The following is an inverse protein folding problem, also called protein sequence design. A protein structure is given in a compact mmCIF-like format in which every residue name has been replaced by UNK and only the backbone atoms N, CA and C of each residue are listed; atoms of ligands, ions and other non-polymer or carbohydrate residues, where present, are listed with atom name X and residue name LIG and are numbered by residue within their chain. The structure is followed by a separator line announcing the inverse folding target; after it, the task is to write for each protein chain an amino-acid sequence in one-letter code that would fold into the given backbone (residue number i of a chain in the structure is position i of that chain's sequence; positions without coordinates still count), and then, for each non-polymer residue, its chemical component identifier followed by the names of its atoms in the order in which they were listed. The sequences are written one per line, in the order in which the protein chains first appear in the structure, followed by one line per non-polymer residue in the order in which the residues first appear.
data_IF_732212734368
#
_entry.id   IF_732212734368
#
_cell.length_a   1.000
_cell.length_b   1.000
_cell.length_c   1.000
_cell.angle_alpha   90.00
_cell.angle_beta   90.00
_cell.angle_gamma   90.00
#
_symmetry.space_group_name_H-M   'P 1'
#
loop_
_entity.id
_entity.type
_entity.pdbx_description
1 polymer ?
#
# COMPACT_ATOMS: atom_id res chain seq x y z
N UNK A 1 -10.25 2.45 -21.41
CA UNK A 1 -9.43 2.48 -20.47
C UNK A 1 -9.30 3.97 -20.62
N UNK A 2 -9.55 5.07 -19.62
CA UNK A 2 -9.46 6.20 -18.96
C UNK A 2 -7.90 6.44 -18.89
N UNK A 3 -7.25 7.27 -20.20
CA UNK A 3 -5.92 7.77 -19.82
C UNK A 3 -6.15 8.83 -19.03
N UNK A 4 -5.98 8.56 -17.42
CA UNK A 4 -5.61 10.09 -16.92
C UNK A 4 -4.68 10.92 -17.18
N UNK A 5 -4.65 12.08 -17.46
CA UNK A 5 -3.30 12.68 -17.75
C UNK A 5 -2.35 12.39 -16.49
N UNK A 6 -0.85 12.58 -17.06
CA UNK A 6 0.01 11.96 -16.07
C UNK A 6 -0.21 13.67 -14.89
N UNK A 7 0.02 14.59 -15.69
CA UNK A 7 -0.34 15.92 -14.82
C UNK A 7 -1.66 16.39 -14.23
N UNK A 8 -2.28 15.78 -14.36
CA UNK A 8 -3.72 15.89 -13.51
C UNK A 8 -4.10 15.65 -12.44
N UNK A 9 -4.46 17.43 -11.62
CA UNK A 9 -4.53 16.79 -10.16
C UNK A 9 -5.08 16.07 -9.65
N UNK A 10 -4.58 15.55 -8.66
CA UNK A 10 -5.43 14.28 -7.87
C UNK A 10 -6.92 14.48 -7.35
N UNK A 11 -7.62 13.89 -7.92
CA UNK A 11 -9.04 13.54 -7.64
C UNK A 11 -9.38 14.49 -6.61
N UNK A 12 -10.11 15.89 -6.69
CA UNK A 12 -10.73 16.73 -5.58
C UNK A 12 -12.39 16.56 -4.92
N UNK A 13 -11.84 15.89 -4.09
CA UNK A 13 -13.59 15.86 -3.56
C UNK A 13 -13.96 17.21 -2.38
N UNK A 14 -14.87 17.97 -2.22
CA UNK A 14 -15.66 18.72 -1.64
C UNK A 14 -16.55 18.35 -1.00
N UNK A 15 -16.23 18.23 1.01
CA UNK A 15 -17.08 18.01 2.11
C UNK A 15 -17.55 19.23 2.26
N UNK A 16 -18.77 19.48 2.00
CA UNK A 16 -19.68 21.35 2.38
C UNK A 16 -20.00 20.47 4.13
N UNK A 17 -19.63 21.82 4.76
CA UNK A 17 -20.14 21.39 6.58
C UNK A 17 -20.26 22.81 6.87
N UNK A 18 -21.15 23.00 7.93
CA UNK A 18 -21.80 24.20 8.56
C UNK A 18 -20.77 23.69 10.44
N UNK A 19 -19.86 24.52 10.71
CA UNK A 19 -19.25 24.54 11.76
C UNK A 19 -19.41 26.15 12.63
N UNK A 20 -19.64 25.96 14.35
CA UNK A 20 -19.70 26.54 14.67
C UNK A 20 -18.42 27.54 14.97
N UNK A 21 -17.64 28.77 15.64
CA UNK A 21 -16.51 29.00 16.23
C UNK A 21 -16.21 28.24 17.03
N UNK A 22 -14.73 28.20 16.37
CA UNK A 22 -13.78 27.09 17.57
C UNK A 22 -12.59 26.44 16.56
N UNK A 23 -11.74 25.31 17.71
CA UNK A 23 -10.83 24.86 16.99
C UNK A 23 -11.53 23.68 16.59
N UNK A 24 -10.53 23.02 15.33
CA UNK A 24 -11.10 22.16 14.56
C UNK A 24 -9.88 21.12 13.91
N UNK A 25 -9.51 19.66 14.20
CA UNK A 25 -9.00 18.73 13.15
C UNK A 25 -10.13 18.21 12.20
N UNK A 26 -9.51 18.15 11.21
CA UNK A 26 -10.21 17.20 10.20
C UNK A 26 -9.10 15.65 10.19
N UNK A 27 -9.78 14.79 10.18
CA UNK A 27 -9.59 13.07 9.83
C UNK A 27 -10.02 13.13 8.62
N UNK A 28 -9.02 12.46 7.81
CA UNK A 28 -9.53 11.68 6.12
C UNK A 28 -8.78 10.47 6.10
N UNK A 29 -9.59 9.57 5.66
CA UNK A 29 -9.24 8.35 4.75
C UNK A 29 -10.13 8.04 3.78
N UNK A 30 -8.98 7.45 2.38
CA UNK A 30 -9.49 7.14 1.70
C UNK A 30 -9.09 6.06 1.15
N UNK A 31 -9.81 4.78 0.78
CA UNK A 31 -9.73 3.33 0.33
C UNK A 31 -10.48 2.84 -0.99
N UNK A 32 -10.45 1.58 -1.54
CA UNK A 32 -11.45 1.10 -2.12
C UNK A 32 -12.02 0.50 -1.72
N UNK A 33 -13.69 1.20 -2.31
CA UNK A 33 -14.49 -0.34 -2.15
C UNK A 33 -15.57 -0.59 -3.27
N UNK A 34 -16.65 -1.31 -3.26
CA UNK A 34 -17.21 -1.27 -4.50
C UNK A 34 -18.12 -0.46 -4.94
N UNK A 35 -18.08 0.12 -6.30
CA UNK A 35 -18.78 0.67 -6.77
C UNK A 35 -20.50 0.69 -5.97
N UNK A 36 -20.83 -0.06 -6.78
CA UNK A 36 -22.53 -0.36 -5.97
C UNK A 36 -22.78 -0.89 -4.64
N UNK A 37 -21.92 -0.99 -3.91
CA UNK A 37 -22.11 -1.72 -2.55
C UNK A 37 -20.62 -0.92 -1.76
N UNK A 38 -20.79 0.18 -0.80
CA UNK A 38 -19.61 0.66 -0.85
C UNK A 38 -19.69 0.47 1.20
N UNK A 39 -19.39 -0.57 0.83
CA UNK A 39 -19.14 -1.17 2.36
C UNK A 39 -17.37 -1.17 2.62
N UNK A 40 -17.24 -1.13 4.03
CA UNK A 40 -15.85 -1.40 3.99
C UNK A 40 -15.21 -2.93 3.61
N UNK A 41 -14.23 -3.21 3.25
CA UNK A 41 -13.60 -4.63 2.68
C UNK A 41 -12.57 -4.55 3.19
N UNK A 42 -11.71 -4.11 2.78
CA UNK A 42 -9.93 -4.65 2.88
C UNK A 42 -9.99 -3.66 4.38
N UNK A 43 -10.68 -2.55 4.40
CA UNK A 43 -9.98 -1.85 5.92
C UNK A 43 -11.31 -1.62 6.52
N UNK A 44 -10.89 -1.44 8.46
CA UNK A 44 -12.61 -1.50 8.92
C UNK A 44 -11.90 0.23 9.11
N UNK A 45 -13.19 1.18 9.21
CA UNK A 45 -12.77 2.77 9.03
C UNK A 45 -14.02 2.74 9.97
N UNK A 46 -14.74 2.30 11.15
CA UNK A 46 -15.43 2.86 11.99
C UNK A 46 -15.31 3.69 12.88
N UNK A 47 -13.22 3.92 13.01
CA UNK A 47 -12.60 4.69 13.66
C UNK A 47 -11.41 5.08 13.16
N UNK A 48 -11.39 6.17 12.71
CA UNK A 48 -10.23 6.57 12.36
C UNK A 48 -8.89 6.76 12.61
N UNK A 49 -8.70 6.66 14.48
CA UNK A 49 -7.78 6.33 15.13
C UNK A 49 -7.27 4.95 15.60
N UNK A 50 -8.23 4.03 15.04
CA UNK A 50 -8.11 2.61 14.71
C UNK A 50 -8.70 1.86 14.04
N UNK A 51 -7.99 2.12 12.69
CA UNK A 51 -8.41 1.71 11.40
C UNK A 51 -7.24 0.29 11.10
N UNK A 52 -8.47 -0.72 11.22
CA UNK A 52 -7.75 -2.28 11.22
C UNK A 52 -7.33 -2.62 9.63
N UNK A 53 -6.89 -3.40 8.85
CA UNK A 53 -6.87 -4.16 8.02
C UNK A 53 -7.36 -5.55 8.05
N UNK A 54 -8.13 -5.70 6.76
CA UNK A 54 -8.98 -7.18 6.86
C UNK A 54 -7.79 -8.24 6.74
N UNK A 55 -7.40 -8.96 7.21
CA UNK A 55 -6.51 -9.67 7.42
C UNK A 55 -6.90 -11.33 6.84
N UNK A 56 -8.56 -11.65 6.93
CA UNK A 56 -9.11 -13.09 6.61
C UNK A 56 -9.17 -12.39 4.55
N UNK A 57 -9.07 -11.42 4.09
CA UNK A 57 -8.85 -11.66 2.43
C UNK A 57 -8.10 -10.72 1.75
N UNK A 58 -7.79 -11.17 0.36
CA UNK A 58 -6.64 -10.56 -0.08
C UNK A 58 -6.80 -10.65 -1.36
N UNK A 59 -6.72 -9.19 -2.18
CA UNK A 59 -6.81 -9.10 -3.09
C UNK A 59 -6.28 -9.22 -4.32
N UNK A 60 -6.75 -9.70 -5.28
CA UNK A 60 -6.38 -10.84 -6.41
C UNK A 60 -5.14 -9.35 -7.47
N UNK A 61 -5.87 -8.29 -7.63
CA UNK A 61 -5.31 -6.92 -7.55
C UNK A 61 -5.16 -6.22 -6.28
N UNK A 62 -3.80 -6.14 -5.85
CA UNK A 62 -3.06 -5.98 -4.45
C UNK A 62 -3.41 -4.26 -4.95
N UNK A 63 -3.51 -3.57 -6.15
CA UNK A 63 -3.90 -2.28 -6.10
C UNK A 63 -5.52 -1.56 -5.33
N UNK A 64 -6.22 -2.62 -4.74
CA UNK A 64 -7.13 -2.53 -3.67
C UNK A 64 -7.20 -2.40 -2.61
N UNK A 65 -5.64 -2.82 -2.62
CA UNK A 65 -5.25 -2.17 -1.17
C UNK A 65 -4.54 -0.87 -0.94
N UNK A 66 -4.51 -0.04 -2.01
CA UNK A 66 -4.07 1.28 -2.12
C UNK A 66 -4.90 1.84 -1.21
N UNK A 67 -4.29 3.09 -0.59
CA UNK A 67 -5.26 4.00 0.58
C UNK A 67 -4.25 5.51 0.80
N UNK A 68 -5.19 6.33 1.39
CA UNK A 68 -4.58 7.69 1.22
C UNK A 68 -5.57 7.59 2.63
N UNK A 69 -4.21 9.51 3.56
CA UNK A 69 -4.79 9.52 4.55
C UNK A 69 -4.40 10.64 4.63
N UNK A 70 -4.96 11.93 5.50
CA UNK A 70 -4.86 13.10 5.63
C UNK A 70 -5.61 13.73 7.13
N UNK A 71 -5.02 14.62 7.17
CA UNK A 71 -5.35 15.94 8.22
C UNK A 71 -4.82 17.10 8.50
N UNK A 72 -5.84 18.04 8.89
CA UNK A 72 -5.62 19.28 8.86
C UNK A 72 -6.47 19.86 9.87
N UNK A 73 -5.62 21.04 10.43
CA UNK A 73 -6.16 21.76 11.81
C UNK A 73 -6.72 23.26 11.70
N UNK A 74 -7.39 23.78 11.73
CA UNK A 74 -8.07 25.10 11.29
C UNK A 74 -8.97 25.48 12.77
N UNK A 75 -8.85 27.00 12.71
CA UNK A 75 -9.67 27.51 13.37
C UNK A 75 -11.03 28.40 12.80
N UNK A 76 -12.04 28.40 13.43
CA UNK A 76 -13.46 29.05 12.89
C UNK A 76 -13.32 30.46 14.08
N UNK A 77 -12.65 31.43 13.25
CA UNK A 77 -13.05 32.23 14.77
C UNK A 77 -12.99 34.20 14.26
N UNK A 78 -12.47 34.87 14.51
CA UNK A 78 -12.13 35.95 14.49
C UNK A 78 -10.55 35.62 14.79
N UNK A 79 -9.70 35.91 14.08
CA UNK A 79 -8.42 35.75 14.01
C UNK A 79 -7.08 35.67 15.31
N UNK A 80 -7.11 34.51 15.37
CA UNK A 80 -5.98 34.58 16.82
C UNK A 80 -4.74 32.92 16.21
N UNK A 81 -4.38 32.73 15.01
CA UNK A 81 -3.43 32.04 15.22
C UNK A 81 -2.83 32.40 13.34
N UNK A 82 -1.78 31.05 13.20
CA UNK A 82 -0.95 31.05 11.31
C UNK A 82 -2.09 30.48 10.55
N UNK A 83 -3.33 29.83 10.91
CA UNK A 83 -4.06 29.28 10.30
C UNK A 83 -5.37 30.01 11.09
N UNK A 84 -5.60 31.22 10.98
CA UNK A 84 -6.92 31.35 11.99
C UNK A 84 -7.48 32.07 10.17
N UNK A 85 -8.81 32.34 10.42
CA UNK A 85 -9.13 32.75 9.11
C UNK A 85 -10.75 33.53 9.18
N UNK A 86 -10.57 35.04 9.06
CA UNK A 86 -11.98 36.36 9.44
C UNK A 86 -12.91 35.70 9.00
N UNK A 87 -14.32 36.22 10.09
CA UNK A 87 -15.51 36.55 9.55
C UNK A 87 -15.80 37.72 9.27
N UNK A 88 -16.24 38.62 8.17
CA UNK A 88 -17.05 39.88 8.38
C UNK A 88 -18.08 39.86 8.91
N UNK A 89 -18.50 40.63 10.14
CA UNK A 89 -19.71 40.96 10.80
C UNK A 89 -20.94 41.04 10.06
N UNK A 90 -20.63 41.13 8.96
CA UNK A 90 -22.07 41.62 7.94
C UNK A 90 -22.81 40.48 7.60
N UNK A 91 -23.04 39.67 8.53
CA UNK A 91 -23.39 37.86 8.01
C UNK A 91 -23.72 37.02 6.69
N UNK A 92 -22.63 37.89 6.31
CA UNK A 92 -22.38 37.04 4.84
C UNK A 92 -21.20 36.04 5.01
N UNK A 93 -21.71 34.63 4.70
CA UNK A 93 -21.03 33.42 5.05
C UNK A 93 -20.04 33.67 3.72
N UNK A 94 -18.23 33.57 3.97
CA UNK A 94 -17.30 33.01 3.61
C UNK A 94 -17.20 31.97 3.03
N UNK A 95 -17.51 31.05 1.89
CA UNK A 95 -17.17 29.44 1.72
C UNK A 95 -16.04 29.72 1.91
N UNK A 96 -15.41 28.60 2.87
CA UNK A 96 -14.60 28.61 3.41
C UNK A 96 -13.68 27.12 2.61
N UNK A 97 -12.64 26.86 2.14
CA UNK A 97 -11.87 25.62 1.79
C UNK A 97 -10.50 25.42 2.31
N UNK A 98 -10.94 24.41 3.05
CA UNK A 98 -9.45 23.76 4.02
C UNK A 98 -9.05 22.67 3.08
N UNK A 99 -7.93 22.62 2.15
CA UNK A 99 -7.40 21.80 2.12
C UNK A 99 -7.02 20.85 2.94
N UNK A 100 -7.45 18.91 2.59
CA UNK A 100 -6.44 17.68 3.31
C UNK A 100 -5.61 17.08 2.30
N UNK A 101 -4.89 17.39 2.30
CA UNK A 101 -3.66 17.17 1.90
C UNK A 101 -3.54 15.50 2.17
N UNK A 102 -3.79 14.58 1.02
CA UNK A 102 -3.84 13.00 1.37
C UNK A 102 -2.56 12.34 0.57
N UNK A 103 -1.64 11.54 1.77
CA UNK A 103 -1.17 11.36 1.31
C UNK A 103 -0.44 8.98 1.55
N UNK A 104 0.04 8.09 0.84
CA UNK A 104 -0.13 6.62 1.17
C UNK A 104 0.52 6.43 2.73
N UNK A 105 -0.35 5.87 4.01
CA UNK A 105 -0.27 5.36 5.01
C UNK A 105 0.92 4.39 5.13
N UNK A 106 0.99 3.63 3.57
CA UNK A 106 1.97 2.36 3.71
C UNK A 106 3.13 2.90 3.26
N UNK A 107 4.06 1.83 3.30
CA UNK A 107 4.75 1.46 2.08
C UNK A 107 4.37 0.39 1.55
N UNK A 108 4.99 -0.03 -0.46
CA UNK A 108 4.08 -0.79 -0.79
C UNK A 108 5.31 -1.71 -1.51
N UNK A 109 5.63 -3.20 -1.52
CA UNK A 109 6.12 -4.02 -2.16
C UNK A 109 5.62 -4.89 -3.50
N UNK A 110 6.92 -5.01 -4.53
CA UNK A 110 6.44 -5.57 -5.85
C UNK A 110 7.42 -6.80 -5.85
N UNK A 111 7.16 -8.12 -6.67
CA UNK A 111 8.27 -8.68 -6.89
C UNK A 111 7.85 -9.42 -8.41
N UNK A 112 9.08 -9.67 -9.05
CA UNK A 112 9.42 -9.60 -10.12
C UNK A 112 10.48 -10.92 -10.51
N UNK A 113 9.59 -11.96 -11.20
CA UNK A 113 10.20 -12.79 -11.47
C UNK A 113 11.38 -12.32 -12.92
N UNK A 114 13.24 -12.40 -12.63
CA UNK A 114 14.22 -12.58 -13.44
C UNK A 114 14.08 -13.49 -14.19
N UNK A 115 13.79 -14.73 -14.06
CA UNK A 115 13.82 -16.01 -14.20
C UNK A 115 12.68 -16.41 -15.10
N UNK A 116 11.84 -15.31 -15.31
CA UNK A 116 9.96 -15.97 -16.37
C UNK A 116 10.53 -16.70 -17.72
N UNK A 117 11.52 -15.72 -18.32
CA UNK A 117 11.37 -16.62 -19.81
C UNK A 117 12.24 -18.15 -19.68
N UNK A 118 12.93 -18.13 -18.94
CA UNK A 118 14.23 -19.72 -18.73
C UNK A 118 12.37 -20.31 -17.77
N UNK A 119 12.04 -19.87 -16.76
CA UNK A 119 10.52 -21.16 -16.33
C UNK A 119 9.37 -21.15 -17.80
N UNK A 120 9.02 -20.60 -18.42
CA UNK A 120 8.45 -20.74 -19.62
C UNK A 120 9.28 -21.51 -20.79
N UNK A 121 10.39 -21.49 -21.20
CA UNK A 121 11.07 -22.04 -21.23
C UNK A 121 11.50 -24.02 -21.19
N UNK A 122 11.40 -24.25 -19.94
CA UNK A 122 11.38 -25.21 -19.19
C UNK A 122 10.14 -26.14 -19.16
N UNK A 123 9.08 -25.06 -19.73
CA UNK A 123 7.63 -25.80 -19.67
C UNK A 123 7.01 -25.14 -18.88
N UNK A 124 7.16 -24.08 -17.68
CA UNK A 124 5.96 -23.46 -17.04
C UNK A 124 5.31 -23.29 -16.96
N UNK A 125 3.82 -23.23 -16.90
CA UNK A 125 3.00 -21.85 -16.80
C UNK A 125 2.99 -21.02 -15.69
N UNK A 126 2.18 -19.48 -15.99
CA UNK A 126 1.51 -19.06 -14.75
C UNK A 126 0.00 -19.38 -14.36
N UNK A 127 -0.43 -19.84 -15.41
CA UNK A 127 -1.94 -20.71 -15.49
C UNK A 127 -1.64 -21.40 -14.00
N UNK A 128 -2.86 -21.49 -13.28
CA UNK A 128 -3.18 -22.18 -11.77
C UNK A 128 -1.53 -21.74 -10.93
N UNK A 129 -0.51 -21.19 -10.92
CA UNK A 129 0.19 -21.01 -10.09
C UNK A 129 -0.09 -20.55 -8.81
N UNK A 130 0.33 -20.69 -7.88
CA UNK A 130 0.10 -19.68 -6.14
C UNK A 130 1.05 -19.30 -5.49
N UNK A 131 1.18 -18.39 -5.33
CA UNK A 131 2.16 -18.18 -4.55
C UNK A 131 1.34 -18.15 -2.49
N UNK A 132 2.04 -18.44 -1.67
CA UNK A 132 2.34 -18.56 -0.32
C UNK A 132 2.88 -17.44 0.17
N UNK A 133 2.78 -16.29 0.96
CA UNK A 133 3.57 -15.32 1.64
C UNK A 133 2.91 -15.30 3.10
N UNK A 134 4.53 -15.78 3.67
CA UNK A 134 4.34 -15.80 5.45
C UNK A 134 5.21 -14.71 6.05
N UNK A 135 4.57 -13.90 6.65
CA UNK A 135 5.37 -12.60 7.12
C UNK A 135 6.24 -13.17 8.55
N UNK A 136 7.35 -13.09 9.12
CA UNK A 136 7.96 -14.09 9.84
C UNK A 136 8.31 -12.84 11.60
N UNK A 137 7.64 -11.62 10.99
CA UNK A 137 7.69 -10.45 12.27
C UNK A 137 6.26 -9.76 11.70
N UNK A 138 6.44 -8.96 13.24
CA UNK A 138 5.50 -8.08 13.51
C UNK A 138 5.35 -7.07 12.31
N UNK A 139 4.33 -6.82 11.78
CA UNK A 139 4.02 -6.08 10.87
C UNK A 139 2.47 -4.95 11.11
N UNK A 140 2.72 -3.77 10.66
CA UNK A 140 1.68 -2.78 10.24
C UNK A 140 0.03 -3.38 10.15
N UNK A 141 -1.07 -3.53 10.63
CA UNK A 141 -2.20 -3.72 10.01
C UNK A 141 -3.31 -3.12 10.88
N UNK A 142 -2.65 -1.99 11.87
CA UNK A 142 -4.19 -1.15 11.92
C UNK A 142 -2.87 0.32 11.71
N UNK A 143 -3.89 1.62 11.64
CA UNK A 143 -3.37 2.57 11.41
C UNK A 143 -4.18 3.67 12.17
N UNK A 144 -3.29 4.79 12.93
CA UNK A 144 -4.09 5.89 13.82
C UNK A 144 -3.96 7.28 12.77
N UNK A 145 -4.92 7.81 12.24
CA UNK A 145 -4.99 8.57 11.39
C UNK A 145 -4.22 9.99 11.82
N UNK A 146 -4.60 10.42 13.40
CA UNK A 146 -4.38 11.45 14.22
C UNK A 146 -2.89 11.79 14.37
N UNK A 147 -2.45 10.20 15.23
CA UNK A 147 -1.25 9.68 15.09
C UNK A 147 0.04 9.47 13.97
N UNK A 148 -0.74 9.51 13.57
CA UNK A 148 0.09 8.92 11.72
C UNK A 148 1.02 8.38 11.47
N UNK A 149 0.88 6.91 12.38
CA UNK A 149 1.41 6.22 12.70
C UNK A 149 0.92 4.38 12.26
N UNK A 150 1.24 3.60 12.67
CA UNK A 150 0.77 2.23 13.18
C UNK A 150 0.82 2.12 14.33
N UNK A 151 -0.83 1.41 14.90
CA UNK A 151 -0.87 1.40 16.21
C UNK A 151 -1.45 0.39 16.85
N UNK A 152 -1.49 -0.73 15.47
CA UNK A 152 -1.80 -2.72 15.88
C UNK A 152 -0.80 -2.95 14.90
N UNK A 153 -0.19 -4.01 15.64
CA UNK A 153 0.78 -4.93 14.86
C UNK A 153 0.65 -6.63 14.91
N UNK A 154 1.02 -7.49 14.09
CA UNK A 154 0.84 -9.19 14.19
C UNK A 154 1.73 -10.03 13.64
N UNK A 155 2.07 -11.19 14.34
CA UNK A 155 2.75 -11.78 13.53
C UNK A 155 2.39 -12.81 12.82
N UNK A 156 0.93 -13.12 12.82
CA UNK A 156 0.16 -14.38 12.18
C UNK A 156 -0.81 -14.31 10.65
N UNK A 157 0.65 -12.89 10.06
CA UNK A 157 -0.44 -13.01 8.78
C UNK A 157 0.14 -13.37 7.56
N UNK A 158 -0.71 -14.31 7.23
CA UNK A 158 -0.14 -14.89 5.76
C UNK A 158 -0.80 -15.05 4.87
N UNK A 159 -0.85 -15.05 2.98
CA UNK A 159 -1.74 -15.08 2.42
C UNK A 159 -1.20 -15.69 1.21
N UNK A 160 -1.96 -16.42 0.27
CA UNK A 160 -2.08 -17.67 -0.71
C UNK A 160 -2.79 -15.98 -1.66
N UNK A 161 -2.22 -16.05 -2.70
CA UNK A 161 -2.47 -15.36 -3.83
C UNK A 161 -2.53 -16.22 -5.51
N UNK A 162 -2.87 -15.84 -6.40
CA UNK A 162 -2.60 -16.53 -8.08
C UNK A 162 -2.05 -15.36 -8.07
N UNK A 163 -0.57 -15.86 -9.29
CA UNK A 163 0.00 -15.34 -9.98
C UNK A 163 -0.64 -14.40 -10.90
N UNK A 164 -0.78 -13.24 -11.46
CA UNK A 164 -0.66 -12.13 -12.53
C UNK A 164 0.17 -11.45 -13.17
N UNK A 165 0.09 -11.67 -14.42
CA UNK A 165 1.26 -10.68 -14.89
C UNK A 165 0.77 -9.28 -15.05
N UNK A 166 1.24 -8.26 -14.67
CA UNK A 166 0.70 -7.07 -14.03
C UNK A 166 1.95 -6.23 -15.36
N UNK A 167 1.22 -5.40 -15.91
CA UNK A 167 1.97 -4.61 -17.18
C UNK A 167 2.28 -3.34 -16.42
N UNK A 168 3.46 -3.07 -16.59
CA UNK A 168 3.67 -1.85 -16.42
C UNK A 168 4.67 -0.79 -17.25
N UNK A 169 4.29 0.57 -17.24
CA UNK A 169 5.13 1.36 -18.39
C UNK A 169 5.10 0.88 -19.93
N UNK A 170 4.34 0.23 -20.40
CA UNK A 170 3.94 -0.61 -21.15
C UNK A 170 5.45 -1.79 -21.68
N UNK A 171 6.01 -2.00 -20.16
CA UNK A 171 6.96 -3.00 -20.47
C UNK A 171 6.38 -3.98 -20.09
N UNK A 172 6.53 -5.57 -20.44
CA UNK A 172 6.26 -7.02 -19.82
C UNK A 172 7.35 -7.24 -18.55
N UNK A 173 6.97 -6.65 -17.63
CA UNK A 173 7.64 -7.20 -16.47
C UNK A 173 6.29 -7.95 -15.74
N UNK A 174 7.26 -9.46 -15.59
CA UNK A 174 6.26 -9.86 -14.63
C UNK A 174 6.28 -9.97 -13.46
N UNK A 175 5.19 -8.84 -13.20
CA UNK A 175 4.92 -9.01 -11.31
C UNK A 175 4.29 -10.10 -10.79
N UNK A 176 4.37 -10.81 -9.75
CA UNK A 176 4.19 -12.03 -9.47
C UNK A 176 3.13 -11.51 -8.16
N UNK A 177 2.90 -11.13 -7.21
CA UNK A 177 2.51 -10.27 -6.69
C UNK A 177 3.19 -9.14 -5.74
N UNK A 178 2.26 -8.46 -4.82
CA UNK A 178 3.13 -7.30 -3.92
C UNK A 178 1.78 -7.05 -2.28
N UNK A 179 2.48 -6.13 -1.76
CA UNK A 179 1.65 -5.45 -0.66
C UNK A 179 1.27 -4.53 -0.55
N UNK A 180 0.49 -4.23 0.49
CA UNK A 180 0.50 -2.42 0.75
C UNK A 180 0.71 -3.08 2.77
N UNK A 181 1.40 -2.44 3.51
CA UNK A 181 1.67 -2.77 4.90
C UNK A 181 1.97 -1.21 5.51
N UNK A 182 1.41 -1.03 6.06
CA UNK A 182 1.38 0.10 7.10
C UNK A 182 2.89 0.19 7.68
N UNK A 183 3.15 1.57 7.43
CA UNK A 183 4.79 1.83 7.97
C UNK A 183 4.74 3.09 8.65
N UNK A 184 5.90 3.16 9.65
CA UNK A 184 5.85 4.53 9.99
C UNK A 184 6.63 5.71 9.32
N UNK A 185 6.21 7.19 9.53
CA UNK A 185 6.92 7.93 8.26
C UNK A 185 8.22 8.38 8.56
N UNK A 186 8.96 8.29 9.56
CA UNK A 186 10.21 8.55 10.15
C UNK A 186 11.39 7.49 9.88
N UNK A 187 11.17 6.12 9.93
CA UNK A 187 12.16 5.13 9.76
C UNK A 187 11.52 4.33 8.58
N UNK A 188 12.39 3.76 7.62
CA UNK A 188 12.44 2.55 7.45
C UNK A 188 12.19 1.23 8.07
N UNK A 189 11.10 0.65 7.54
CA UNK A 189 10.57 -0.76 8.35
C UNK A 189 11.01 -1.44 7.06
N UNK A 190 12.17 -2.78 7.99
CA UNK A 190 12.38 -4.21 7.41
C UNK A 190 11.39 -5.03 7.53
N UNK A 191 10.68 -5.68 6.63
CA UNK A 191 10.26 -6.75 7.31
C UNK A 191 10.73 -7.88 6.68
N UNK A 192 10.52 -9.50 7.14
CA UNK A 192 11.07 -10.30 7.06
C UNK A 192 9.76 -11.16 6.35
N UNK A 193 9.82 -11.46 5.27
CA UNK A 193 9.07 -12.62 4.52
C UNK A 193 9.57 -14.00 4.22
N UNK A 194 8.82 -15.11 3.86
CA UNK A 194 9.47 -16.57 3.19
C UNK A 194 7.93 -16.27 2.02
N UNK A 195 8.39 -16.77 1.08
CA UNK A 195 7.63 -17.20 -0.26
C UNK A 195 7.46 -18.50 -0.95
N UNK A 196 7.02 -19.24 -0.84
CA UNK A 196 6.54 -20.36 -1.67
C UNK A 196 5.60 -20.20 -2.57
N UNK A 197 6.03 -21.03 -3.66
CA UNK A 197 5.51 -21.32 -5.16
C UNK A 197 4.86 -22.56 -5.22
N UNK A 198 3.63 -23.02 -5.60
CA UNK A 198 3.01 -24.21 -5.69
C UNK A 198 2.71 -24.06 -7.02
N UNK A 199 2.71 -24.99 -8.66
CA UNK A 199 2.15 -25.14 -9.33
C UNK A 199 0.54 -25.72 -9.38
N UNK A 200 -0.57 -25.87 -10.69
CA UNK A 200 -1.62 -26.38 -10.73
C UNK A 200 -2.17 -27.66 -9.86
N UNK A 201 -1.20 -28.48 -9.82
CA UNK A 201 -1.48 -29.48 -8.93
C UNK A 201 -1.32 -29.39 -7.52
N UNK A 202 -0.78 -28.04 -6.92
CA UNK A 202 -0.40 -27.96 -5.05
C UNK A 202 0.83 -28.30 -5.33
N UNK A 203 1.70 -29.18 -5.84
CA UNK A 203 3.78 -29.37 -5.71
C UNK A 203 4.36 -27.92 -5.97
N UNK A 204 5.14 -27.60 -4.39
CA UNK A 204 5.87 -26.69 -4.35
C UNK A 204 7.31 -26.75 -5.58
N UNK A 205 7.31 -25.91 -6.39
CA UNK A 205 8.03 -26.06 -7.53
C UNK A 205 9.14 -24.74 -7.04
N UNK A 206 9.10 -24.10 -6.05
CA UNK A 206 10.45 -23.13 -5.67
C UNK A 206 9.72 -22.45 -4.31
N UNK A 207 10.74 -22.29 -3.77
CA UNK A 207 11.01 -21.05 -2.06
C UNK A 207 12.59 -20.30 -2.24
N UNK A 208 11.57 -19.31 -1.53
CA UNK A 208 13.12 -18.54 -1.17
C UNK A 208 12.18 -17.70 0.48
N UNK A 209 13.07 -17.76 1.68
CA UNK A 209 12.91 -17.37 2.74
C UNK A 209 13.81 -15.88 3.46
N UNK A 210 13.67 -15.37 4.56
CA UNK A 210 14.51 -14.68 5.42
C UNK A 210 14.32 -13.39 4.36
N UNK A 211 14.13 -13.33 3.27
CA UNK A 211 13.33 -12.46 2.69
C UNK A 211 13.97 -11.21 3.06
N UNK A 212 14.34 -10.12 3.08
CA UNK A 212 14.50 -8.74 3.91
C UNK A 212 13.69 -7.52 2.88
N UNK A 213 12.71 -6.83 3.03
CA UNK A 213 11.92 -6.01 2.17
C UNK A 213 12.17 -4.48 2.75
N UNK A 214 12.68 -3.67 2.35
CA UNK A 214 12.67 -2.95 2.96
C UNK A 214 11.29 -1.91 2.77
N UNK A 215 10.37 -1.08 3.32
CA UNK A 215 9.66 -0.88 3.53
C UNK A 215 9.58 1.13 3.70
N UNK A 216 9.08 1.81 2.67
CA UNK A 216 9.41 3.10 3.37
C UNK A 216 8.14 3.72 2.63
N UNK A 217 7.49 4.64 3.79
CA UNK A 217 6.05 5.16 3.89
C UNK A 217 5.97 5.91 2.25
N UNK A 218 4.81 5.78 1.66
CA UNK A 218 4.16 6.23 0.10
C UNK A 218 5.52 6.31 -1.03
N UNK A 219 6.96 4.80 -0.60
CA UNK A 219 7.58 4.48 -1.40
C UNK A 219 6.96 3.39 -2.32
N UNK A 220 7.59 2.74 -2.98
CA UNK A 220 7.59 1.31 -3.36
C UNK A 220 8.73 0.95 -3.68
N UNK A 221 8.63 -0.53 -3.42
CA UNK A 221 9.98 -1.52 -2.94
C UNK A 221 10.13 -2.23 -4.57
N UNK A 222 10.46 -2.72 -4.89
CA UNK A 222 10.50 -3.58 -6.27
C UNK A 222 11.80 -4.81 -6.20
N UNK A 223 11.34 -6.09 -6.07
CA UNK A 223 12.10 -7.03 -5.37
C UNK A 223 12.08 -7.96 -6.56
N UNK A 224 13.19 -7.88 -7.14
CA UNK A 224 13.48 -8.67 -8.42
C UNK A 224 14.51 -10.30 -8.14
N UNK A 225 14.41 -11.07 -8.54
CA UNK A 225 15.31 -12.76 -8.65
C UNK A 225 14.70 -13.49 -9.22
N UNK A 226 15.21 -14.37 -8.94
CA UNK A 226 14.90 -15.73 -9.09
C UNK A 226 13.73 -16.82 -8.60
N UNK A 227 12.84 -16.79 -8.78
CA UNK A 227 11.48 -16.75 -8.03
C UNK A 227 11.25 -18.26 -8.57
N UNK A 228 11.13 -18.56 -9.84
CA UNK A 228 10.37 -19.29 -10.60
C UNK A 228 11.20 -20.86 -11.11
N UNK A 229 12.27 -20.56 -10.72
CA UNK A 229 13.46 -21.79 -11.21
C UNK A 229 14.29 -22.02 -10.08
N UNK A 230 14.44 -21.32 -9.09
CA UNK A 230 15.17 -21.41 -8.32
C UNK A 230 14.75 -22.99 -7.39
N UNK A 231 16.00 -23.35 -7.45
CA UNK A 231 16.23 -25.20 -6.99
C UNK A 231 15.79 -24.98 -4.80
N UNK A 232 15.17 -25.72 -4.89
CA UNK A 232 14.51 -25.99 -3.20
C UNK A 232 16.09 -26.12 -2.66
N UNK A 233 16.46 -25.53 -1.64
CA UNK A 233 17.70 -25.87 -0.75
C UNK A 233 18.94 -24.73 -1.66
N UNK A 234 18.87 -23.63 -2.11
CA UNK A 234 19.78 -23.11 -2.54
C UNK A 234 19.49 -21.76 -1.60
N UNK A 235 20.59 -21.21 -0.52
CA UNK A 235 20.04 -20.35 0.00
C UNK A 235 19.98 -18.70 -0.34
N UNK A 236 18.98 -17.49 -0.01
CA UNK A 236 19.20 -16.37 -0.44
C UNK A 236 20.24 -15.29 -0.23
N UNK A 237 20.62 -15.11 -1.52
CA UNK A 237 21.52 -13.78 -1.94
C UNK A 237 21.20 -12.41 -2.14
N UNK A 238 20.61 -11.19 -1.26
CA UNK A 238 20.26 -10.20 -1.72
C UNK A 238 21.17 -9.32 -1.96
N UNK A 239 20.92 -8.71 -3.39
CA UNK A 239 21.60 -7.31 -3.18
C UNK A 239 20.80 -6.07 -3.15
N UNK A 240 21.10 -4.89 -3.37
CA UNK A 240 20.15 -4.05 -3.02
C UNK A 240 20.76 -2.91 -4.29
N UNK A 241 19.88 -2.33 -4.88
CA UNK A 241 20.32 -0.70 -5.48
C UNK A 241 19.19 0.50 -5.40
N UNK A 242 20.21 0.89 -4.43
CA UNK A 242 18.85 2.30 -3.68
C UNK A 242 19.30 3.33 -4.89
N UNK A 243 19.61 3.49 -5.99
CA UNK A 243 19.89 4.03 -6.95
C UNK A 243 17.83 4.35 -8.07
N UNK A 244 17.39 5.71 -7.51
CA UNK A 244 16.43 6.29 -8.77
C UNK A 244 15.45 7.12 -7.94
N UNK A 245 14.52 7.85 -8.41
CA UNK A 245 13.56 8.75 -7.96
C UNK A 245 11.92 8.09 -7.81
N UNK A 246 11.97 7.40 -6.79
CA UNK A 246 10.79 6.58 -5.84
C UNK A 246 10.60 5.52 -6.21
N UNK A 247 11.69 4.38 -6.59
CA UNK A 247 11.25 3.03 -6.47
C UNK A 247 12.77 2.74 -5.89
N UNK A 248 12.71 1.48 -4.82
CA UNK A 248 13.77 0.95 -3.95
C UNK A 248 13.64 -0.58 -4.59
N UNK A 249 14.91 -0.80 -5.60
CA UNK A 249 14.90 -1.81 -5.85
C UNK A 249 16.21 -3.35 -5.05
N UNK A 250 15.26 -3.94 -5.07
CA UNK A 250 16.09 -5.37 -4.24
C UNK A 250 16.50 -6.30 -5.13
N UNK A 251 17.55 -6.37 -5.64
CA UNK A 251 18.17 -7.66 -6.39
C UNK A 251 18.71 -9.22 -5.28
N UNK A 252 17.46 -10.45 -5.86
CA UNK A 252 17.29 -11.77 -4.67
C UNK A 252 18.40 -12.48 -6.14
N UNK A 253 19.45 -12.83 -5.52
CA UNK A 253 20.26 -13.97 -6.41
C UNK A 253 19.90 -15.43 -6.18
#
# INVERSE_FOLDING_TARGET
MLLVDKDALPPQDTIQVYLPKGDYQVLAWADYVYKDNPVDRFYQTDMLTSIKTNTDIYPVNTHHRSTAVGQEMFTIGSDFGPNSFSFEESGTFSSMVIPVMMERPSGRYRVIASDFDDFIRAGGTLEGLTVKVIYKQYIGVGYNVEARKPNLFTTMYSFNTILSQIVYDGKEAVSLFGDYLFTDWENETNILADFYFFDASGTEISHCQNIEIPLKRNHETVLRGFFLTRKIGDGNNVNIDDSFDGEYVVEIN
#
